data_IF_519456321254
#
_entry.id   IF_519456321254
#
_cell.length_a   1.000
_cell.length_b   1.000
_cell.length_c   1.000
_cell.angle_alpha   90.00
_cell.angle_beta   90.00
_cell.angle_gamma   90.00
#
_symmetry.space_group_name_H-M   'P 1'
#
loop_
_entity.id
_entity.type
_entity.pdbx_description
1 polymer ?
#
# COMPACT_ATOMS: atom_id res chain seq x y z
N UNK A 1 -18.07 13.73 -1.05
CA UNK A 1 -17.34 14.47 -2.90
C UNK A 1 -17.27 12.60 -3.33
N UNK A 2 -16.53 11.81 -2.74
CA UNK A 2 -16.37 10.75 -3.62
C UNK A 2 -17.70 10.08 -3.99
N UNK A 3 -18.57 9.66 -2.71
CA UNK A 3 -19.62 8.86 -2.41
C UNK A 3 -20.76 9.76 -3.36
N UNK A 4 -21.03 11.23 -3.78
CA UNK A 4 -21.48 11.95 -4.22
C UNK A 4 -21.33 11.80 -5.59
N UNK A 5 -20.46 11.63 -5.99
CA UNK A 5 -19.65 11.63 -7.88
C UNK A 5 -19.95 10.30 -8.17
N UNK A 6 -19.53 8.98 -7.41
CA UNK A 6 -20.35 8.11 -7.51
C UNK A 6 -21.89 7.80 -7.80
N UNK A 7 -22.82 8.38 -6.80
CA UNK A 7 -24.21 8.54 -6.99
C UNK A 7 -24.58 9.14 -8.38
N UNK A 8 -23.64 10.28 -8.30
CA UNK A 8 -24.47 11.20 -9.76
C UNK A 8 -23.80 10.07 -10.99
N UNK A 9 -23.16 9.63 -10.96
CA UNK A 9 -21.94 8.72 -12.32
C UNK A 9 -21.21 9.25 -12.90
N UNK A 10 -20.69 10.40 -12.44
CA UNK A 10 -18.93 11.04 -12.61
C UNK A 10 -18.04 10.21 -12.46
N UNK A 11 -18.24 9.29 -10.92
CA UNK A 11 -17.15 8.04 -11.38
C UNK A 11 -17.55 6.61 -10.82
N UNK A 12 -16.79 5.91 -11.48
CA UNK A 12 -17.47 4.09 -11.64
C UNK A 12 -16.96 3.86 -10.17
N UNK A 13 -18.54 2.54 -9.92
CA UNK A 13 -18.17 2.24 -8.49
C UNK A 13 -16.74 1.39 -8.32
N UNK A 14 -16.33 1.32 -7.43
CA UNK A 14 -15.05 0.74 -6.30
C UNK A 14 -15.57 -1.03 -7.05
N UNK A 15 -14.74 -2.15 -7.55
CA UNK A 15 -15.19 -3.20 -7.38
C UNK A 15 -14.04 -3.95 -7.80
N UNK A 16 -14.14 -5.21 -7.13
CA UNK A 16 -13.60 -6.50 -6.38
C UNK A 16 -13.66 -7.85 -7.68
N UNK A 17 -12.99 -8.20 -8.25
CA UNK A 17 -13.85 -9.39 -9.07
C UNK A 17 -15.06 -9.58 -8.65
N UNK A 18 -15.59 -8.62 -10.11
CA UNK A 18 -17.08 -8.11 -10.24
C UNK A 18 -18.01 -8.06 -8.84
N UNK A 19 -17.25 -7.82 -8.12
CA UNK A 19 -18.12 -7.71 -6.88
C UNK A 19 -18.10 -6.07 -6.62
N UNK A 20 -19.52 -5.31 -6.15
CA UNK A 20 -19.38 -3.99 -5.92
C UNK A 20 -19.28 -3.52 -4.32
N UNK A 21 -18.08 -3.12 -4.59
CA UNK A 21 -17.83 -2.98 -3.15
C UNK A 21 -18.41 -1.93 -2.35
N UNK A 22 -19.15 -0.86 -2.98
CA UNK A 22 -20.43 -0.21 -2.55
C UNK A 22 -21.22 -0.51 -1.95
N UNK A 23 -21.57 -1.77 -2.47
CA UNK A 23 -22.83 -2.07 -2.20
C UNK A 23 -22.70 -3.25 -1.19
N UNK A 24 -21.83 -4.06 -1.10
CA UNK A 24 -21.59 -4.96 0.23
C UNK A 24 -20.90 -4.22 0.95
N UNK A 25 -21.03 -3.06 1.49
CA UNK A 25 -20.41 -2.61 2.89
C UNK A 25 -19.08 -2.41 3.44
N UNK A 26 -18.44 -2.83 2.60
CA UNK A 26 -17.19 -2.38 2.47
C UNK A 26 -16.39 -1.44 2.49
N UNK A 27 -15.86 -0.95 3.90
CA UNK A 27 -15.86 0.48 3.76
C UNK A 27 -14.23 1.02 3.36
N UNK A 28 -13.80 1.41 2.12
CA UNK A 28 -12.72 1.80 0.97
C UNK A 28 -12.84 3.11 1.75
N UNK A 29 -11.68 3.38 2.41
CA UNK A 29 -11.35 4.95 2.41
C UNK A 29 -10.76 5.85 1.17
N UNK A 30 -10.32 4.80 0.69
CA UNK A 30 -9.70 5.27 -0.93
C UNK A 30 -10.17 4.61 -2.44
N UNK A 31 -8.73 4.56 -3.20
CA UNK A 31 -9.10 3.79 -4.24
C UNK A 31 -9.20 2.43 -4.06
N UNK A 32 -9.38 1.10 -5.31
CA UNK A 32 -8.42 -0.02 -5.22
C UNK A 32 -7.86 0.12 -6.71
N UNK A 33 -6.95 -0.90 -6.57
CA UNK A 33 -6.16 -1.29 -7.93
C UNK A 33 -4.81 -0.15 -7.58
N UNK A 34 -4.04 -0.28 -8.63
CA UNK A 34 -2.90 0.33 -8.43
C UNK A 34 -2.73 1.69 -8.06
N UNK A 35 -1.93 1.88 -7.23
CA UNK A 35 -1.79 2.90 -6.34
C UNK A 35 -0.83 3.73 -7.59
N UNK A 36 -1.37 5.30 -8.44
CA UNK A 36 -0.61 5.83 -9.87
C UNK A 36 -0.40 7.18 -8.78
N UNK A 37 0.41 8.00 -9.51
CA UNK A 37 0.82 9.53 -9.51
C UNK A 37 -0.67 9.97 -9.31
N UNK A 38 -1.12 11.18 -9.13
CA UNK A 38 -2.68 11.63 -9.03
C UNK A 38 -2.20 12.73 -10.69
N UNK A 39 -0.81 12.81 -11.20
CA UNK A 39 -0.33 14.01 -12.45
C UNK A 39 -0.29 15.35 -12.00
N UNK A 40 0.32 16.10 -12.61
CA UNK A 40 0.64 17.01 -12.92
C UNK A 40 -0.10 18.60 -11.12
N UNK A 41 0.91 19.14 -10.77
CA UNK A 41 -0.21 19.88 -9.82
C UNK A 41 -0.37 19.47 -8.15
N UNK A 42 -0.01 18.36 -8.22
CA UNK A 42 -0.04 17.56 -7.06
C UNK A 42 1.18 17.27 -6.16
N UNK A 43 1.00 17.43 -4.42
CA UNK A 43 2.15 16.78 -4.53
C UNK A 43 1.62 15.50 -3.18
N UNK A 44 2.76 14.74 -2.94
CA UNK A 44 2.74 13.90 -1.38
C UNK A 44 2.48 14.66 -0.41
N UNK A 45 1.32 14.42 0.11
CA UNK A 45 1.40 14.75 1.70
C UNK A 45 1.46 14.01 2.77
N UNK A 46 2.63 14.12 3.38
CA UNK A 46 2.96 13.38 4.61
C UNK A 46 1.67 13.38 5.48
N UNK A 47 2.02 12.04 6.12
CA UNK A 47 1.03 11.63 7.11
C UNK A 47 1.25 12.67 8.62
N UNK A 48 2.90 12.33 8.56
CA UNK A 48 3.08 13.44 9.92
C UNK A 48 2.74 15.26 9.93
N UNK A 49 2.39 15.41 8.16
CA UNK A 49 2.31 16.80 7.84
C UNK A 49 0.64 17.06 8.28
N UNK A 50 -0.58 15.95 7.69
CA UNK A 50 -1.64 16.05 8.15
C UNK A 50 -2.24 15.65 9.46
N UNK A 51 -1.22 15.02 10.06
CA UNK A 51 -1.63 14.66 11.12
C UNK A 51 -1.65 16.32 11.96
N UNK A 52 -0.46 17.22 11.93
CA UNK A 52 -0.25 18.25 12.46
C UNK A 52 -1.79 18.92 12.00
N UNK A 53 -1.85 19.35 10.99
CA UNK A 53 -3.34 19.77 10.12
C UNK A 53 -4.38 19.22 10.84
N UNK A 54 -4.65 18.27 11.14
CA UNK A 54 -6.05 17.65 12.00
C UNK A 54 -5.75 17.71 13.37
N UNK A 55 -4.87 17.35 14.06
CA UNK A 55 -4.80 17.01 15.50
C UNK A 55 -5.27 15.61 15.67
N UNK A 56 -5.19 14.54 14.69
CA UNK A 56 -5.21 13.30 14.73
C UNK A 56 -4.10 12.54 15.13
N UNK A 57 -3.57 11.71 15.51
CA UNK A 57 -2.28 10.82 15.63
C UNK A 57 -1.95 10.60 14.17
N UNK A 58 -0.44 10.08 13.94
CA UNK A 58 -0.13 9.42 12.41
C UNK A 58 -1.19 8.47 12.16
N UNK A 59 -0.85 7.51 13.53
CA UNK A 59 -1.83 6.29 13.21
C UNK A 59 -2.27 6.31 14.79
N UNK A 60 -3.52 5.62 15.16
CA UNK A 60 -4.12 5.97 16.80
C UNK A 60 -3.46 4.32 16.66
N UNK A 61 -3.36 4.37 18.34
CA UNK A 61 -3.16 3.23 19.20
C UNK A 61 -4.03 1.86 18.98
N UNK A 62 -3.18 0.93 18.59
CA UNK A 62 -3.93 -0.43 18.63
C UNK A 62 -3.77 -0.48 16.96
N UNK A 63 -4.17 0.35 16.00
CA UNK A 63 -4.49 0.56 14.66
C UNK A 63 -3.21 0.32 13.63
N UNK A 64 -3.73 -0.15 12.67
CA UNK A 64 -2.69 -0.38 11.46
C UNK A 64 -2.99 0.50 10.37
N UNK A 65 -2.38 1.51 9.93
CA UNK A 65 -2.55 2.84 8.45
C UNK A 65 -3.43 2.31 7.50
N UNK A 66 -4.62 2.74 8.12
CA UNK A 66 -5.64 2.61 6.71
C UNK A 66 -6.69 4.07 7.00
N UNK A 67 -7.99 3.54 6.68
CA UNK A 67 -8.43 4.96 6.36
C UNK A 67 -9.40 5.65 7.61
N UNK A 68 -8.93 4.88 9.07
CA UNK A 68 -9.47 5.00 10.15
C UNK A 68 -8.74 6.05 10.94
N UNK A 69 -7.28 6.57 10.38
CA UNK A 69 -6.02 6.79 10.80
C UNK A 69 -6.40 8.71 11.11
N UNK A 70 -7.33 9.58 9.84
CA UNK A 70 -7.41 10.68 10.07
C UNK A 70 -9.28 10.92 9.99
N UNK A 71 -9.82 10.80 10.55
CA UNK A 71 -11.40 10.78 10.99
C UNK A 71 -11.18 12.26 10.95
N UNK A 72 -10.68 13.47 11.36
CA UNK A 72 -10.78 14.50 11.44
C UNK A 72 -10.30 15.16 9.93
N UNK A 73 -10.32 14.70 8.96
CA UNK A 73 -9.65 15.06 7.69
C UNK A 73 -10.27 14.95 6.71
N UNK A 74 -11.69 14.56 7.05
CA UNK A 74 -12.90 13.88 6.40
C UNK A 74 -14.02 15.10 6.94
N UNK A 75 -14.56 15.49 5.87
CA UNK A 75 -16.44 16.04 6.21
C UNK A 75 -17.21 15.35 5.68
N UNK A 76 -18.17 15.03 6.82
CA UNK A 76 -19.61 13.63 6.19
C UNK A 76 -18.89 12.75 5.33
N UNK A 77 -18.15 12.23 6.06
CA UNK A 77 -16.91 10.42 5.58
C UNK A 77 -16.26 11.08 3.74
N UNK A 78 -15.71 12.17 3.70
CA UNK A 78 -15.50 12.94 2.30
C UNK A 78 -14.20 13.54 2.45
N UNK A 79 -13.32 13.18 2.05
CA UNK A 79 -11.93 13.70 1.65
C UNK A 79 -12.23 15.24 1.10
N UNK A 80 -11.42 16.26 1.43
CA UNK A 80 -11.29 17.86 0.43
C UNK A 80 -10.95 17.38 -0.79
N UNK A 81 -11.70 18.76 -2.09
CA UNK A 81 -10.83 18.45 -3.15
C UNK A 81 -9.47 18.52 -3.37
N UNK A 82 -8.76 19.09 -3.07
CA UNK A 82 -7.63 18.94 -2.53
C UNK A 82 -6.25 17.97 -1.85
N UNK A 83 -7.42 16.80 -1.53
CA UNK A 83 -6.56 15.62 -0.92
C UNK A 83 -7.35 14.54 -1.73
N UNK A 84 -6.09 13.10 -2.22
CA UNK A 84 -6.58 12.44 -2.39
C UNK A 84 -5.98 11.49 -1.45
N UNK A 85 -6.80 10.21 -0.79
CA UNK A 85 -6.27 9.23 -0.16
C UNK A 85 -5.34 8.22 -0.58
N UNK A 86 -4.40 7.36 -0.22
CA UNK A 86 -4.07 6.17 -0.68
C UNK A 86 -4.99 5.28 -1.22
N UNK A 87 -4.34 4.63 -1.99
CA UNK A 87 -4.78 3.60 -2.96
C UNK A 87 -5.20 2.38 -1.62
N UNK A 88 -5.75 1.44 -1.47
CA UNK A 88 -5.73 0.48 -0.53
C UNK A 88 -5.27 -0.96 -1.50
N UNK A 89 -4.34 -1.58 -0.60
CA UNK A 89 -3.25 -2.47 -0.36
C UNK A 89 -2.53 -2.44 -1.54
N UNK A 90 -1.87 -1.05 -2.45
CA UNK A 90 -0.75 -1.09 -3.59
C UNK A 90 -0.27 0.00 -3.12
N UNK A 91 0.71 -0.07 -3.30
CA UNK A 91 2.22 0.60 -3.29
C UNK A 91 2.26 1.27 -4.98
N UNK A 92 2.68 2.78 -5.35
CA UNK A 92 2.44 3.09 -6.16
C UNK A 92 4.06 3.31 -6.89
N UNK A 93 4.23 3.26 -7.69
CA UNK A 93 5.76 3.25 -8.60
C UNK A 93 6.89 3.73 -8.02
N UNK A 94 7.10 4.57 -7.74
CA UNK A 94 8.19 5.58 -7.03
C UNK A 94 8.33 5.13 -5.91
N UNK A 95 7.55 4.88 -5.05
CA UNK A 95 7.12 4.09 -3.59
C UNK A 95 8.35 2.74 -3.71
N UNK A 96 7.50 2.20 -4.96
CA UNK A 96 7.91 0.77 -4.66
C UNK A 96 9.39 0.62 -5.58
N UNK A 97 9.89 1.56 -6.05
CA UNK A 97 11.03 1.61 -6.91
C UNK A 97 12.33 2.09 -5.55
N UNK A 98 11.63 2.95 -5.12
CA UNK A 98 12.55 3.19 -3.63
C UNK A 98 12.74 2.19 -2.13
N UNK A 99 11.98 1.16 -2.33
CA UNK A 99 11.75 0.52 -1.71
C UNK A 99 12.88 -1.16 -2.05
N UNK A 100 12.28 -1.16 -2.95
CA UNK A 100 13.21 -2.10 -3.90
C UNK A 100 15.08 -1.75 -4.01
N UNK A 101 15.19 -0.49 -3.86
CA UNK A 101 16.61 -0.27 -3.86
C UNK A 101 17.16 0.11 -2.88
N UNK A 102 16.32 0.18 -1.36
CA UNK A 102 16.78 -0.10 -0.04
C UNK A 102 16.58 -1.43 0.21
N UNK A 103 15.56 -2.31 -0.26
CA UNK A 103 16.07 -3.71 0.07
C UNK A 103 17.19 -4.43 -1.00
N UNK A 104 17.78 -4.15 -1.99
CA UNK A 104 19.08 -4.30 -2.55
C UNK A 104 19.89 -3.58 -1.50
N UNK A 105 19.86 -2.72 -1.19
CA UNK A 105 21.17 -2.33 -0.26
C UNK A 105 21.52 -3.17 0.88
N UNK A 106 20.46 -3.65 1.69
CA UNK A 106 20.45 -4.32 2.79
C UNK A 106 20.08 -6.14 2.61
N UNK A 107 20.20 -6.57 1.33
CA UNK A 107 20.68 -7.69 1.37
C UNK A 107 21.68 -7.90 1.11
N UNK A 108 22.26 -9.37 1.69
CA UNK A 108 23.67 -9.35 1.68
C UNK A 108 23.74 -9.82 -0.16
N UNK A 109 22.95 -10.82 -1.05
CA UNK A 109 23.16 -11.00 -2.23
C UNK A 109 22.96 -9.73 -3.14
N UNK A 110 22.20 -8.70 -2.40
CA UNK A 110 22.01 -7.49 -3.67
C UNK A 110 20.88 -7.84 -4.07
N UNK A 111 21.47 -7.09 -5.55
CA UNK A 111 19.77 -7.34 -6.70
C UNK A 111 19.84 -8.66 -6.86
N UNK A 112 20.76 -9.85 -6.29
CA UNK A 112 20.56 -11.58 -7.23
C UNK A 112 20.35 -11.94 -5.57
N UNK A 113 19.32 -11.34 -4.66
CA UNK A 113 18.66 -12.10 -3.61
C UNK A 113 17.35 -12.53 -4.12
N UNK A 114 17.46 -14.22 -3.77
CA UNK A 114 16.01 -14.68 -4.57
C UNK A 114 14.82 -14.22 -3.16
N UNK A 115 14.47 -14.51 -4.11
CA UNK A 115 12.92 -13.46 -3.32
C UNK A 115 11.46 -14.52 -3.65
N UNK A 116 10.54 -14.54 -3.08
CA UNK A 116 9.36 -14.74 -3.31
C UNK A 116 8.01 -13.72 -2.69
N UNK A 117 7.52 -13.50 -4.11
CA UNK A 117 6.05 -12.42 -4.44
C UNK A 117 4.94 -13.69 -4.31
N UNK A 118 3.46 -13.30 -3.15
CA UNK A 118 2.61 -13.87 -2.80
C UNK A 118 1.24 -12.83 -3.35
N UNK A 119 0.60 -13.19 -4.15
CA UNK A 119 -0.70 -12.24 -4.49
C UNK A 119 -1.86 -12.92 -3.88
N UNK A 120 -2.53 -11.96 -2.93
CA UNK A 120 -3.84 -12.80 -2.25
C UNK A 120 -5.04 -13.01 -3.68
N UNK A 121 -5.76 -14.66 -3.39
CA UNK A 121 -6.61 -14.26 -4.22
C UNK A 121 -7.64 -13.73 -4.77
N UNK A 122 -8.06 -12.59 -4.24
CA UNK A 122 -8.93 -11.57 -4.16
C UNK A 122 -8.21 -10.81 -5.00
N UNK A 123 -7.22 -10.36 -4.90
CA UNK A 123 -6.39 -9.18 -5.77
C UNK A 123 -6.29 -9.72 -7.12
N UNK A 124 -6.31 -11.31 -7.38
CA UNK A 124 -6.10 -11.39 -8.93
C UNK A 124 -7.45 -12.04 -9.22
N UNK A 125 -8.87 -11.57 -8.53
CA UNK A 125 -9.93 -12.56 -8.78
C UNK A 125 -10.30 -13.82 -8.86
N UNK A 126 -9.66 -14.19 -8.22
CA UNK A 126 -9.45 -15.89 -8.35
C UNK A 126 -10.81 -16.59 -7.65
N UNK A 127 -11.40 -17.25 -7.70
CA UNK A 127 -12.81 -18.13 -7.20
C UNK A 127 -12.03 -19.28 -6.48
N UNK A 128 -10.94 -19.80 -6.39
CA UNK A 128 -9.94 -20.92 -5.85
C UNK A 128 -9.16 -20.03 -4.76
N UNK A 129 -9.43 -20.44 -3.80
CA UNK A 129 -9.02 -19.71 -2.42
C UNK A 129 -7.74 -20.46 -1.78
N UNK A 130 -7.49 -21.70 -2.41
CA UNK A 130 -6.52 -22.71 -2.12
C UNK A 130 -5.77 -23.17 -3.14
N UNK A 131 -5.86 -22.52 -4.25
CA UNK A 131 -4.50 -22.03 -5.04
C UNK A 131 -3.76 -21.00 -4.96
N UNK A 132 -2.83 -20.96 -3.81
CA UNK A 132 -1.69 -19.68 -3.71
C UNK A 132 -1.05 -19.20 -4.91
N UNK A 133 -1.49 -18.51 -5.24
CA UNK A 133 -0.34 -17.55 -6.05
C UNK A 133 0.99 -16.74 -5.74
N UNK A 134 2.32 -18.29 -5.66
CA UNK A 134 3.31 -17.88 -5.35
C UNK A 134 4.58 -17.00 -6.63
N UNK A 135 5.14 -15.88 -6.72
CA UNK A 135 5.96 -16.04 -8.03
C UNK A 135 7.55 -16.39 -7.21
N UNK A 136 8.33 -16.36 -7.51
CA UNK A 136 10.16 -16.60 -7.37
C UNK A 136 10.43 -15.92 -8.53
N UNK A 137 11.90 -14.94 -7.88
CA UNK A 137 12.81 -14.38 -8.69
C UNK A 137 13.99 -13.49 -7.74
N UNK A 138 14.42 -12.83 -8.74
CA UNK A 138 15.81 -11.98 -7.91
C UNK A 138 15.18 -10.83 -7.61
N UNK A 139 15.59 -10.24 -6.77
CA UNK A 139 15.44 -8.91 -6.09
C UNK A 139 15.42 -7.62 -7.18
N UNK A 140 16.68 -7.85 -7.84
CA UNK A 140 16.97 -7.07 -8.87
C UNK A 140 16.07 -6.90 -9.82
N UNK A 141 15.08 -7.81 -10.12
CA UNK A 141 14.43 -7.89 -11.38
C UNK A 141 12.50 -7.57 -11.31
N UNK A 142 12.50 -6.74 -9.75
CA UNK A 142 11.04 -6.99 -8.87
C UNK A 142 10.19 -5.49 -9.32
N UNK A 143 11.22 -4.71 -10.64
CA UNK A 143 10.83 -4.13 -11.02
C UNK A 143 9.42 -4.43 -11.96
N UNK A 144 10.14 -5.97 -12.69
CA UNK A 144 8.18 -6.73 -13.36
C UNK A 144 7.48 -7.00 -12.75
N UNK A 145 7.43 -6.83 -11.58
CA UNK A 145 6.04 -7.49 -10.18
C UNK A 145 5.30 -5.55 -10.29
N UNK A 146 6.18 -4.90 -11.31
CA UNK A 146 4.81 -3.46 -11.17
C UNK A 146 4.56 -3.44 -12.70
N UNK A 147 5.35 -3.61 -13.32
CA UNK A 147 5.38 -3.48 -14.98
C UNK A 147 4.37 -4.33 -15.66
N UNK A 148 4.33 -5.73 -15.58
CA UNK A 148 4.09 -6.80 -16.06
C UNK A 148 3.23 -7.49 -14.74
N UNK A 149 2.57 -7.09 -13.64
CA UNK A 149 1.67 -7.74 -12.80
C UNK A 149 0.67 -8.41 -13.32
N UNK A 150 0.15 -9.38 -12.62
CA UNK A 150 -0.92 -9.88 -13.07
C UNK A 150 -1.84 -9.96 -12.42
N UNK A 151 -1.70 -9.19 -11.04
CA UNK A 151 -2.65 -8.13 -10.52
C UNK A 151 -3.15 -7.05 -10.56
N UNK A 152 -3.90 -6.18 -10.51
CA UNK A 152 -3.86 -4.99 -10.78
C UNK A 152 -3.59 -3.86 -9.33
N UNK A 153 -2.67 -4.61 -8.58
CA UNK A 153 -2.46 -4.92 -7.11
C UNK A 153 -0.75 -4.81 -7.07
N UNK A 154 0.14 -4.18 -5.91
CA UNK A 154 1.46 -4.73 -6.00
C UNK A 154 0.85 -6.13 -5.09
N UNK A 155 2.62 -6.65 -4.53
CA UNK A 155 2.11 -8.11 -4.02
C UNK A 155 1.86 -7.91 -2.63
N UNK A 156 0.73 -9.13 -1.99
CA UNK A 156 0.49 -8.94 -0.63
C UNK A 156 1.32 -9.21 0.08
N UNK A 157 2.41 -9.84 -0.47
CA UNK A 157 3.70 -10.35 0.60
C UNK A 157 5.12 -10.33 -0.58
N UNK A 158 6.22 -9.72 -0.12
CA UNK A 158 7.03 -10.22 -0.71
C UNK A 158 8.04 -10.21 0.20
N UNK A 159 9.16 -11.61 0.12
CA UNK A 159 9.84 -12.04 1.27
C UNK A 159 11.23 -12.41 0.42
N UNK A 160 12.78 -12.22 1.31
CA UNK A 160 13.75 -12.83 1.14
C UNK A 160 13.50 -14.38 0.95
N UNK A 161 14.15 -15.16 0.31
CA UNK A 161 14.51 -16.56 1.01
C UNK A 161 14.85 -17.04 2.03
N UNK A 162 15.99 -15.72 2.15
CA UNK A 162 16.50 -15.74 3.41
C UNK A 162 15.97 -15.68 4.82
N UNK A 163 15.20 -15.04 4.51
CA UNK A 163 14.15 -14.52 5.65
C UNK A 163 14.62 -13.33 6.45
N UNK A 164 15.78 -12.57 5.83
CA UNK A 164 15.83 -11.48 6.17
C UNK A 164 15.24 -10.30 6.25
N UNK A 165 14.02 -10.29 5.34
CA UNK A 165 13.01 -9.49 5.60
C UNK A 165 11.90 -10.07 4.88
N UNK A 166 10.71 -9.27 5.35
CA UNK A 166 9.56 -9.84 4.84
C UNK A 166 8.33 -8.12 4.79
N UNK A 167 7.65 -8.21 3.31
CA UNK A 167 6.91 -7.07 3.58
C UNK A 167 5.45 -7.79 3.54
N UNK A 168 4.35 -6.82 3.95
CA UNK A 168 3.06 -7.20 4.24
C UNK A 168 2.03 -5.86 3.54
N UNK A 169 1.89 -5.93 2.38
CA UNK A 169 0.60 -4.86 1.79
C UNK A 169 -0.92 -5.38 1.86
N UNK A 170 -1.24 -5.06 2.92
CA UNK A 170 -2.53 -5.94 2.45
C UNK A 170 -4.02 -5.17 2.13
N UNK A 171 -4.66 -5.94 1.61
CA UNK A 171 -5.57 -5.08 0.88
C UNK A 171 -6.29 -4.31 1.58
N UNK A 172 -6.78 -3.95 2.74
CA UNK A 172 -7.80 -2.90 2.84
C UNK A 172 -6.75 -1.99 3.88
N UNK A 173 -5.25 -1.98 3.73
CA UNK A 173 -4.65 -1.25 4.31
C UNK A 173 -4.06 -0.04 3.46
N UNK A 174 -3.50 1.25 4.07
CA UNK A 174 -2.95 2.32 3.24
C UNK A 174 -1.72 2.29 3.25
N UNK A 175 -0.85 1.20 4.29
CA UNK A 175 0.16 1.02 4.29
C UNK A 175 0.86 -0.26 4.33
N UNK A 176 2.23 -0.48 3.75
CA UNK A 176 2.95 -1.54 3.80
C UNK A 176 4.02 -2.09 4.68
N UNK A 177 3.35 -2.93 5.85
CA UNK A 177 4.23 -3.24 7.01
C UNK A 177 5.89 -3.84 6.11
N UNK A 178 6.78 -3.64 7.04
CA UNK A 178 8.14 -4.61 6.78
C UNK A 178 8.49 -4.66 8.24
N UNK A 179 8.91 -5.44 8.22
CA UNK A 179 9.85 -6.69 9.09
C UNK A 179 11.16 -6.94 8.80
N UNK A 180 12.15 -6.60 9.36
CA UNK A 180 13.68 -6.99 9.23
C UNK A 180 14.78 -6.48 9.93
N UNK A 181 15.75 -6.74 9.52
CA UNK A 181 17.12 -6.40 10.49
C UNK A 181 16.75 -4.77 10.79
N UNK A 182 17.43 -3.93 12.06
CA UNK A 182 17.39 -2.66 12.78
C UNK A 182 17.93 -2.14 11.68
N UNK A 183 18.96 -2.40 10.23
CA UNK A 183 19.69 -0.95 9.64
C UNK A 183 18.52 -0.97 8.14
N UNK A 184 17.75 -2.28 8.05
CA UNK A 184 16.19 -1.99 7.01
C UNK A 184 15.88 -0.78 7.44
N UNK A 185 15.27 -1.39 9.15
CA UNK A 185 14.04 -0.64 9.21
C UNK A 185 14.66 0.95 9.64
N UNK A 186 15.82 1.21 10.02
CA UNK A 186 16.37 2.58 10.00
C UNK A 186 16.49 3.19 8.73
N UNK A 187 16.97 2.10 7.56
CA UNK A 187 16.67 3.21 6.11
C UNK A 187 15.62 3.43 5.88
N UNK A 188 14.57 2.69 6.37
CA UNK A 188 13.07 2.72 5.22
C UNK A 188 12.83 4.20 6.48
N UNK A 189 12.71 4.62 7.45
CA UNK A 189 12.60 5.72 8.75
C UNK A 189 13.13 6.86 7.88
N UNK A 190 14.02 6.84 7.47
CA UNK A 190 14.93 8.03 6.65
C UNK A 190 14.99 8.41 5.55
N UNK A 191 14.50 7.74 5.01
CA UNK A 191 14.13 7.72 3.21
C UNK A 191 12.83 9.28 3.11
N UNK A 192 13.65 9.83 2.76
CA UNK A 192 13.18 11.54 2.25
C UNK A 192 11.75 11.01 1.42
N UNK A 193 11.88 9.86 0.61
CA UNK A 193 10.75 9.29 -0.45
C UNK A 193 9.95 8.25 -0.43
N UNK A 194 10.14 7.70 0.90
CA UNK A 194 8.81 6.77 1.59
C UNK A 194 8.22 7.49 2.61
N UNK A 195 7.10 7.18 2.83
CA UNK A 195 6.80 7.70 4.00
C UNK A 195 6.33 6.04 5.28
N UNK A 196 7.47 6.17 6.23
CA UNK A 196 7.37 5.52 7.12
C UNK A 196 7.14 5.70 8.59
N UNK A 197 6.60 4.79 9.37
CA UNK A 197 6.51 5.33 11.02
C UNK A 197 6.65 4.03 11.57
N UNK A 198 7.52 3.59 12.78
CA UNK A 198 7.65 2.79 13.74
C UNK A 198 6.26 2.72 14.38
N UNK A 199 5.61 1.60 14.21
CA UNK A 199 4.24 1.22 15.07
C UNK A 199 4.73 1.02 16.30
N UNK A 200 4.27 2.12 17.33
CA UNK A 200 4.81 1.67 19.00
C UNK A 200 4.44 0.35 19.62
N UNK A 201 3.09 -0.25 19.50
CA UNK A 201 2.85 -1.55 20.14
C UNK A 201 3.01 -2.39 18.93
N UNK A 202 3.80 -2.54 17.72
CA UNK A 202 4.07 -3.96 17.35
C UNK A 202 5.16 -3.61 17.68
N UNK A 203 6.22 -4.80 18.86
CA UNK A 203 7.20 -4.97 18.91
C UNK A 203 7.64 -6.16 17.86
#
# INVERSE_FOLDING_TARGET
YHRARVADGSVRPSMAADVGLDAVGVTLGGGLGRARHPGPGWRRLRWAELARRTGDPVVPDGQLPSYRCFPSATKDGSWPLGTIPPTEGSLDRETWNRLVAVLVRHSPAGPDTRCLAYYSPLTLGATDFDNLHVREGRLGDAGILYDHSEADFSPSNLWAADRSWVLCTDYDLWGTKVAGRPALVGALLNDSGIEAVRLPWAH
#
